data_IF_740213880397
#
_entry.id   IF_740213880397
#
_cell.length_a   1.000
_cell.length_b   1.000
_cell.length_c   1.000
_cell.angle_alpha   90.00
_cell.angle_beta   90.00
_cell.angle_gamma   90.00
#
_symmetry.space_group_name_H-M   'P 1'
#
loop_
_entity.id
_entity.type
_entity.pdbx_description
1 polymer ?
#
# COMPACT_ATOMS: atom_id res chain seq x y z
N UNK A 1 17.69 -27.86 25.82
CA UNK A 1 17.18 -27.48 24.80
C UNK A 1 15.97 -27.95 24.13
N UNK A 2 15.71 -29.38 24.57
CA UNK A 2 14.24 -29.72 24.03
C UNK A 2 13.25 -29.28 24.61
N UNK A 3 12.78 -28.51 26.31
CA UNK A 3 12.15 -27.65 26.34
C UNK A 3 12.01 -26.75 25.78
N UNK A 4 13.02 -25.96 25.38
CA UNK A 4 12.71 -24.53 24.64
C UNK A 4 12.17 -24.51 23.39
N UNK A 5 12.31 -25.54 22.63
CA UNK A 5 11.77 -25.96 21.32
C UNK A 5 10.41 -26.37 21.62
N UNK A 6 10.11 -27.04 22.58
CA UNK A 6 8.61 -27.17 23.30
C UNK A 6 7.80 -26.06 23.16
N UNK A 7 8.21 -25.10 24.01
CA UNK A 7 7.90 -23.97 24.30
C UNK A 7 7.92 -22.83 23.02
N UNK A 8 8.72 -22.75 22.07
CA UNK A 8 9.42 -22.00 20.90
C UNK A 8 7.55 -22.70 20.05
N UNK A 9 7.10 -24.05 19.85
CA UNK A 9 6.57 -24.72 19.06
C UNK A 9 4.72 -24.36 19.69
N UNK A 10 5.02 -24.37 20.83
CA UNK A 10 3.92 -23.71 21.24
C UNK A 10 3.42 -22.84 21.21
N UNK A 11 4.23 -21.50 21.30
CA UNK A 11 3.85 -20.49 21.03
C UNK A 11 3.80 -19.99 19.31
N UNK A 12 3.95 -20.71 18.87
CA UNK A 12 4.20 -20.54 17.05
C UNK A 12 2.33 -21.05 17.00
N UNK A 13 2.27 -22.38 17.77
CA UNK A 13 1.10 -22.96 17.11
C UNK A 13 -0.29 -22.21 18.01
N UNK A 14 0.34 -20.87 19.57
CA UNK A 14 -0.85 -20.23 19.56
C UNK A 14 -1.13 -19.30 18.64
N UNK A 15 -0.14 -18.21 18.43
CA UNK A 15 0.23 -17.23 17.38
C UNK A 15 -0.50 -17.97 15.66
N UNK A 16 -0.29 -18.78 15.14
CA UNK A 16 -1.19 -19.44 13.72
C UNK A 16 -2.49 -20.00 14.32
N UNK A 17 -2.87 -20.36 15.26
CA UNK A 17 -4.26 -20.52 15.97
C UNK A 17 -5.55 -18.97 15.76
N UNK A 18 -4.28 -18.14 16.73
CA UNK A 18 -5.21 -16.91 16.65
C UNK A 18 -5.03 -15.86 15.42
N UNK A 19 -4.48 -16.25 14.61
CA UNK A 19 -4.40 -15.26 13.39
C UNK A 19 -3.26 -14.18 13.36
N UNK A 20 -2.48 -14.19 14.81
CA UNK A 20 -1.50 -13.12 15.13
C UNK A 20 -0.28 -13.53 14.61
N UNK A 21 0.36 -14.99 13.89
CA UNK A 21 1.24 -15.04 12.84
C UNK A 21 1.49 -13.18 12.32
N UNK A 22 2.51 -12.33 12.47
CA UNK A 22 3.23 -11.48 11.96
C UNK A 22 3.33 -12.03 10.39
N UNK A 23 4.14 -13.13 10.00
CA UNK A 23 3.54 -13.43 8.52
C UNK A 23 2.32 -13.06 7.72
N UNK A 24 1.32 -13.55 8.44
CA UNK A 24 -0.33 -13.66 7.73
C UNK A 24 -0.65 -12.53 7.62
N UNK A 25 -0.67 -11.34 8.73
CA UNK A 25 -0.69 -9.71 8.70
C UNK A 25 -0.22 -8.93 7.97
N UNK A 26 1.30 -9.57 7.82
CA UNK A 26 1.97 -8.63 6.46
C UNK A 26 1.38 -9.49 5.00
N UNK A 27 1.18 -10.22 4.59
CA UNK A 27 0.75 -11.01 3.44
C UNK A 27 -0.76 -10.18 3.61
N UNK A 28 -1.71 -9.99 3.96
CA UNK A 28 -2.87 -9.67 3.54
C UNK A 28 -2.54 -8.36 3.27
N UNK A 29 -1.97 -7.37 4.18
CA UNK A 29 -1.93 -5.94 4.06
C UNK A 29 -1.48 -5.80 2.95
N UNK A 30 -0.50 -6.48 2.11
CA UNK A 30 0.37 -7.07 0.98
C UNK A 30 -0.75 -6.55 0.10
N UNK A 31 -1.18 -7.81 -0.54
CA UNK A 31 -2.78 -8.32 -0.65
C UNK A 31 -3.25 -7.59 -1.05
N UNK A 32 -4.00 -6.47 -0.09
CA UNK A 32 -4.48 -5.66 -0.26
C UNK A 32 -4.25 -4.18 -1.25
N UNK A 33 -2.72 -3.93 -0.79
CA UNK A 33 -2.10 -2.83 -1.47
C UNK A 33 -1.64 -3.31 -3.43
N UNK A 34 -1.67 -4.35 -3.54
CA UNK A 34 -1.58 -4.95 -4.98
C UNK A 34 -2.34 -5.25 -5.54
N UNK A 35 -3.40 -5.75 -4.95
CA UNK A 35 -5.08 -5.61 -5.72
C UNK A 35 -5.32 -4.51 -6.91
N UNK A 36 -5.19 -5.47 -8.39
CA UNK A 36 -5.28 -4.68 -9.45
C UNK A 36 -6.08 -3.21 -9.15
N UNK A 37 -6.57 -2.47 -9.75
CA UNK A 37 -6.70 -1.63 -9.89
C UNK A 37 -7.23 -0.65 -11.46
N UNK A 38 -8.13 0.15 -11.71
CA UNK A 38 -8.90 0.30 -13.07
C UNK A 38 -8.30 1.61 -13.00
N UNK A 39 -7.52 1.87 -14.42
CA UNK A 39 -7.24 3.64 -15.02
C UNK A 39 -8.68 4.12 -15.27
N UNK A 40 -8.64 5.55 -15.38
CA UNK A 40 -9.29 5.65 -15.73
C UNK A 40 -9.37 6.10 -17.38
N UNK A 41 -10.34 6.30 -18.50
CA UNK A 41 -9.89 6.62 -19.65
C UNK A 41 -9.58 8.29 -19.70
N UNK A 42 -9.19 8.67 -20.40
CA UNK A 42 -9.72 10.15 -21.05
C UNK A 42 -9.69 10.61 -22.39
N UNK A 43 -11.23 10.71 -22.78
CA UNK A 43 -11.35 10.53 -24.74
C UNK A 43 -10.59 11.85 -25.44
N UNK A 44 -10.03 12.73 -24.50
CA UNK A 44 -9.95 14.24 -25.12
C UNK A 44 -8.46 14.36 -24.94
N UNK A 45 -7.85 13.50 -24.20
CA UNK A 45 -6.54 13.63 -23.20
C UNK A 45 -6.25 14.44 -22.29
N UNK A 46 -7.61 15.48 -22.17
CA UNK A 46 -7.49 16.29 -20.77
C UNK A 46 -7.81 15.38 -19.65
N UNK A 47 -7.32 15.42 -18.41
CA UNK A 47 -7.12 14.82 -17.23
C UNK A 47 -8.50 16.09 -16.78
N UNK A 48 -9.24 14.98 -15.67
CA UNK A 48 -10.45 15.43 -15.13
C UNK A 48 -10.55 15.47 -13.31
N UNK A 49 -11.12 15.99 -12.91
CA UNK A 49 -11.50 15.35 -11.44
C UNK A 49 -11.83 14.25 -11.23
N UNK A 50 -12.22 13.30 -10.38
CA UNK A 50 -12.64 12.17 -10.43
C UNK A 50 -11.93 10.90 -11.34
N UNK A 51 -10.79 11.06 -11.90
CA UNK A 51 -10.32 10.30 -12.87
C UNK A 51 -9.09 9.68 -11.64
N UNK A 52 -8.81 7.96 -12.15
CA UNK A 52 -7.94 7.48 -11.73
C UNK A 52 -6.54 7.30 -12.22
N UNK A 53 -5.31 8.22 -11.49
CA UNK A 53 -4.01 7.79 -12.28
C UNK A 53 -3.28 7.28 -11.91
N UNK A 54 -2.03 7.20 -12.60
CA UNK A 54 -0.69 7.01 -12.33
C UNK A 54 -0.14 8.26 -12.04
N UNK A 55 1.21 8.64 -11.24
CA UNK A 55 2.18 9.37 -11.50
C UNK A 55 3.28 8.81 -11.88
N UNK A 56 3.97 8.80 -13.21
CA UNK A 56 4.96 9.07 -13.13
C UNK A 56 6.15 9.75 -12.82
N UNK A 57 6.91 9.51 -12.48
CA UNK A 57 8.56 10.15 -12.17
C UNK A 57 9.57 9.87 -13.62
N UNK A 58 9.56 11.07 -14.36
CA UNK A 58 10.38 10.56 -16.23
C UNK A 58 11.89 10.82 -15.84
N UNK A 59 12.38 11.50 -14.49
CA UNK A 59 14.09 11.20 -14.28
C UNK A 59 14.44 9.54 -14.04
N UNK A 60 13.53 9.25 -13.01
CA UNK A 60 13.83 7.77 -12.36
C UNK A 60 13.08 6.50 -13.02
N UNK A 61 12.07 7.26 -13.73
CA UNK A 61 11.17 6.34 -14.20
C UNK A 61 10.66 5.13 -13.43
N UNK A 62 10.16 6.02 -11.96
CA UNK A 62 9.55 5.15 -11.20
C UNK A 62 7.96 5.93 -11.37
N UNK A 63 7.07 5.04 -10.81
CA UNK A 63 5.68 5.61 -10.47
C UNK A 63 5.64 5.91 -8.99
N UNK A 64 4.80 6.94 -8.25
CA UNK A 64 4.46 7.42 -7.39
C UNK A 64 3.80 5.76 -6.16
N UNK A 65 4.12 5.85 -5.28
CA UNK A 65 3.64 5.01 -4.88
C UNK A 65 3.24 5.11 -2.78
N UNK A 66 2.18 4.51 -2.65
CA UNK A 66 1.82 4.67 -1.13
C UNK A 66 1.17 3.71 -0.41
N UNK A 67 1.90 3.40 0.66
CA UNK A 67 1.99 1.72 1.69
C UNK A 67 1.60 2.23 2.64
N UNK A 68 -0.17 2.80 2.73
CA UNK A 68 -1.10 2.93 3.80
C UNK A 68 -0.83 2.19 5.57
N UNK A 69 -0.03 0.88 5.23
CA UNK A 69 0.30 0.30 6.18
C UNK A 69 1.74 0.91 7.13
N UNK A 70 2.18 1.69 6.55
CA UNK A 70 4.26 2.07 6.51
C UNK A 70 3.59 3.46 7.60
N UNK A 71 3.05 3.78 8.37
CA UNK A 71 2.78 4.92 9.49
C UNK A 71 4.02 4.96 10.01
N UNK A 72 4.86 6.51 9.66
CA UNK A 72 5.70 7.04 10.65
C UNK A 72 5.34 7.26 11.99
N UNK A 73 6.40 7.27 12.93
CA UNK A 73 6.17 7.57 14.26
C UNK A 73 6.52 8.87 13.95
N UNK A 74 5.39 10.11 14.17
CA UNK A 74 5.39 11.54 14.16
C UNK A 74 4.65 12.00 14.74
N UNK A 75 4.86 12.86 15.16
CA UNK A 75 3.46 13.80 16.64
C UNK A 75 2.06 14.14 15.24
N UNK A 76 1.80 13.90 14.14
CA UNK A 76 0.94 13.85 13.32
C UNK A 76 0.84 12.79 12.56
N UNK A 77 0.08 12.53 11.97
CA UNK A 77 -0.34 11.58 11.10
C UNK A 77 0.33 11.86 9.58
N UNK A 78 1.31 10.91 9.30
CA UNK A 78 1.97 11.16 8.43
C UNK A 78 2.01 9.26 7.39
N UNK A 79 2.21 9.53 6.32
CA UNK A 79 2.79 7.94 5.54
C UNK A 79 3.44 8.36 4.39
N UNK A 80 4.37 7.28 4.33
CA UNK A 80 5.63 7.41 3.72
C UNK A 80 5.29 7.08 1.78
N UNK A 81 5.56 8.25 1.02
CA UNK A 81 5.82 7.95 -0.27
C UNK A 81 6.78 7.31 -0.97
N UNK A 82 6.66 6.73 -1.87
CA UNK A 82 8.04 6.36 -2.66
C UNK A 82 7.49 6.10 -3.81
N UNK A 83 8.89 5.60 -4.23
CA UNK A 83 8.72 5.27 -6.26
C UNK A 83 8.89 3.89 -6.14
N UNK A 84 7.93 3.35 -7.25
CA UNK A 84 8.28 1.90 -7.51
C UNK A 84 8.52 1.93 -9.37
N UNK A 85 9.04 0.67 -9.72
CA UNK A 85 9.37 0.39 -11.03
C UNK A 85 8.41 -0.33 -11.78
N UNK A 86 7.15 -1.02 -11.30
CA UNK A 86 6.09 -2.02 -11.17
C UNK A 86 4.93 -0.61 -12.16
N UNK A 87 4.33 -0.92 -13.27
CA UNK A 87 4.04 -0.39 -14.37
C UNK A 87 2.05 -0.85 -14.17
N UNK A 88 1.89 -1.86 -13.11
CA UNK A 88 0.41 -2.42 -13.09
C UNK A 88 -0.04 -1.63 -12.09
N UNK A 89 -1.49 -1.39 -12.79
CA UNK A 89 -1.77 -0.11 -11.90
C UNK A 89 -2.75 -0.98 -10.57
N UNK A 90 -2.41 -0.68 -9.42
CA UNK A 90 -2.78 -1.51 -8.24
C UNK A 90 -3.06 -0.24 -6.87
N UNK A 91 -3.93 -0.56 -6.20
CA UNK A 91 -4.47 0.62 -4.98
C UNK A 91 -3.38 1.23 -4.46
N UNK A 92 -1.98 0.79 -4.60
CA UNK A 92 -0.85 1.41 -4.07
C UNK A 92 -0.26 1.90 -4.87
N UNK A 93 -0.67 2.36 -6.13
CA UNK A 93 -0.22 3.83 -7.09
C UNK A 93 -1.06 4.05 -7.96
N UNK A 94 -2.65 4.09 -8.12
CA UNK A 94 -3.33 4.75 -8.37
C UNK A 94 -3.87 5.85 -7.81
N UNK A 95 -4.00 6.84 -7.91
CA UNK A 95 -4.44 8.07 -7.68
C UNK A 95 -5.79 8.49 -7.51
N UNK A 96 -6.36 9.42 -7.06
CA UNK A 96 -7.60 9.81 -7.39
C UNK A 96 -7.21 11.76 -7.52
N UNK A 97 -7.69 12.51 -8.91
CA UNK A 97 -7.59 13.45 -8.97
C UNK A 97 -8.63 14.59 -7.98
N UNK A 98 -8.45 14.76 -7.16
CA UNK A 98 -9.95 16.15 -6.22
C UNK A 98 -9.79 17.20 -6.67
N UNK A 99 -11.01 18.12 -6.65
CA UNK A 99 -10.70 19.64 -6.76
C UNK A 99 -10.42 19.96 -5.46
N UNK A 100 -9.51 21.01 -4.97
CA UNK A 100 -9.47 21.49 -3.98
C UNK A 100 -10.12 22.65 -3.85
N UNK A 101 -11.83 22.80 -2.48
CA UNK A 101 -11.77 23.94 -2.31
C UNK A 101 -10.82 24.56 -1.57
N UNK A 102 -11.15 26.02 -1.65
CA UNK A 102 -10.15 27.24 -1.00
C UNK A 102 -10.82 27.01 0.46
N UNK A 103 -11.43 26.45 1.00
CA UNK A 103 -12.05 26.48 2.63
C UNK A 103 -11.48 24.91 3.54
N UNK A 104 -10.71 24.04 2.95
CA UNK A 104 -9.81 23.06 3.40
C UNK A 104 -8.76 23.24 4.43
#
# INVERSE_FOLDING_TARGET
DQELEEIRLKDFLAQKEGGHLRVTAKQRQLEECLRPEQLSASHDGALRFGQKVMLLNQQSKGYLSVNPYDEVTKDYAAIMLTTTTRQEPSVRNVLIIERVDEND
#
